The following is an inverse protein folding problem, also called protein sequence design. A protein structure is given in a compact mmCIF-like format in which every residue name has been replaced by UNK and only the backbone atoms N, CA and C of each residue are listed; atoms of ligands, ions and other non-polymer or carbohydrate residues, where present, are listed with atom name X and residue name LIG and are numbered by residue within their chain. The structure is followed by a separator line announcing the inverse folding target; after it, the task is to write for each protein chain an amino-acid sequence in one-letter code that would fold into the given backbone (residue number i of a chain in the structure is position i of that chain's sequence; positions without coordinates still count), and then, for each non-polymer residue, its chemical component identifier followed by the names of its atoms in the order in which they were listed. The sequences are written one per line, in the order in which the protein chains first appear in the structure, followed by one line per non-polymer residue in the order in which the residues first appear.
data_IF_956984578023
#
_entry.id   IF_956984578023
#
_cell.length_a   1.000
_cell.length_b   1.000
_cell.length_c   1.000
_cell.angle_alpha   90.00
_cell.angle_beta   90.00
_cell.angle_gamma   90.00
#
_symmetry.space_group_name_H-M   'P 1'
#
loop_
_entity.id
_entity.type
_entity.pdbx_description
1 polymer ?
#
# COMPACT_ATOMS: atom_id res chain seq x y z
N UNK A 1 -6.09 0.20 -9.35
CA UNK A 1 -6.55 -0.43 -8.71
C UNK A 1 -8.63 -0.81 -8.82
N UNK A 2 -8.88 -1.70 -9.21
CA UNK A 2 -10.71 -1.68 -9.93
C UNK A 2 -11.20 -1.36 -8.34
N UNK A 3 -12.62 -1.13 -9.04
CA UNK A 3 -13.36 -0.82 -8.30
C UNK A 3 -13.55 -2.03 -7.04
N UNK A 4 -13.52 -2.34 -5.55
CA UNK A 4 -13.63 -3.42 -4.68
C UNK A 4 -15.20 -4.58 -5.33
N UNK A 5 -16.29 -3.35 -5.33
CA UNK A 5 -17.79 -4.14 -5.48
C UNK A 5 -17.94 -4.69 -6.97
N UNK A 6 -17.43 -4.14 -8.25
CA UNK A 6 -17.90 -4.36 -9.31
C UNK A 6 -16.65 -4.95 -10.31
N UNK A 7 -15.46 -4.48 -10.06
CA UNK A 7 -14.24 -4.60 -10.78
C UNK A 7 -13.96 -3.41 -11.84
N UNK A 8 -14.90 -2.89 -12.04
CA UNK A 8 -14.80 -1.38 -12.99
C UNK A 8 -13.34 -0.99 -12.46
N UNK A 9 -12.32 -0.08 -13.37
CA UNK A 9 -11.05 0.18 -13.30
C UNK A 9 -11.77 1.39 -13.73
N UNK A 10 -10.88 2.53 -12.82
CA UNK A 10 -10.99 4.29 -12.71
C UNK A 10 -10.39 4.06 -14.97
N UNK A 11 -11.34 4.75 -15.43
CA UNK A 11 -10.28 5.56 -16.40
C UNK A 11 -9.43 6.84 -16.37
N UNK A 12 -8.72 7.49 -17.71
CA UNK A 12 -7.58 8.24 -16.80
C UNK A 12 -8.31 9.52 -16.38
N UNK A 13 -7.91 10.09 -14.71
CA UNK A 13 -8.41 10.76 -14.09
C UNK A 13 -8.23 12.24 -14.85
N UNK A 14 -9.43 13.15 -14.80
CA UNK A 14 -9.56 14.15 -15.87
C UNK A 14 -8.76 15.07 -14.44
N UNK A 15 -8.25 16.35 -14.60
CA UNK A 15 -8.02 17.37 -13.82
C UNK A 15 -8.70 17.36 -12.41
N UNK A 16 -8.50 17.22 -11.25
CA UNK A 16 -9.66 17.68 -10.25
C UNK A 16 -9.66 16.55 -8.91
N UNK A 17 -10.93 16.54 -8.20
CA UNK A 17 -10.99 15.65 -7.69
C UNK A 17 -11.58 15.02 -8.14
N UNK A 18 -11.24 13.12 -7.70
CA UNK A 18 -11.64 12.02 -8.28
C UNK A 18 -13.07 11.97 -7.50
N UNK A 19 -13.73 11.67 -8.67
CA UNK A 19 -15.31 11.01 -8.11
C UNK A 19 -15.21 9.61 -7.68
N UNK A 20 -14.50 8.95 -7.90
CA UNK A 20 -14.72 7.27 -7.22
C UNK A 20 -13.83 7.66 -5.28
N UNK A 21 -14.42 7.07 -4.64
CA UNK A 21 -14.10 6.83 -2.77
C UNK A 21 -12.82 6.25 -2.81
N UNK A 22 -12.37 6.57 -1.25
CA UNK A 22 -11.14 5.66 -1.01
C UNK A 22 -11.74 5.49 0.36
N UNK A 23 -11.76 4.00 0.44
CA UNK A 23 -11.85 3.21 2.01
C UNK A 23 -10.95 2.42 2.32
N UNK A 24 -11.29 1.73 3.26
CA UNK A 24 -10.04 0.55 3.89
C UNK A 24 -11.18 -0.76 3.70
N UNK A 25 -10.78 -2.20 3.78
CA UNK A 25 -11.15 -3.00 4.26
C UNK A 25 -9.92 -4.12 4.16
N UNK A 26 -10.28 -4.93 5.24
CA UNK A 26 -9.07 -5.99 5.94
C UNK A 26 -7.87 -4.93 5.78
N UNK A 27 -7.93 -3.63 6.28
CA UNK A 27 -6.45 -3.14 6.52
C UNK A 27 -6.25 -3.10 5.03
N UNK A 28 -6.32 -2.92 3.88
CA UNK A 28 -6.38 -2.65 2.06
C UNK A 28 -7.30 -1.41 1.86
N UNK A 29 -6.14 -0.47 1.70
CA UNK A 29 -6.84 0.51 0.79
C UNK A 29 -7.43 0.17 -0.58
N UNK A 30 -8.44 0.33 -0.69
CA UNK A 30 -9.57 0.29 -1.83
C UNK A 30 -11.18 1.37 -2.25
N UNK A 31 -10.69 1.40 -3.86
CA UNK A 31 -11.74 2.03 -4.87
C UNK A 31 -13.07 1.60 -4.88
N UNK A 32 -13.94 2.68 -4.66
CA UNK A 32 -15.39 2.31 -4.74
C UNK A 32 -16.25 3.34 -6.59
N UNK A 33 -16.09 2.72 -6.87
CA UNK A 33 -16.71 3.66 -8.60
C UNK A 33 -17.57 4.25 -8.21
N UNK A 34 -18.15 5.98 -9.09
CA UNK A 34 -19.37 6.27 -8.73
C UNK A 34 -20.87 5.44 -9.15
N UNK A 35 -20.67 4.62 -9.92
CA UNK A 35 -21.92 3.92 -10.02
C UNK A 35 -22.29 3.24 -8.62
N UNK A 36 -21.48 2.28 -7.78
CA UNK A 36 -21.41 1.33 -6.77
C UNK A 36 -21.76 2.43 -5.53
N UNK A 37 -21.15 3.70 -5.64
CA UNK A 37 -21.52 4.91 -4.76
C UNK A 37 -22.96 5.19 -4.44
N UNK A 38 -23.77 5.37 -5.54
CA UNK A 38 -25.40 5.55 -5.23
C UNK A 38 -26.39 4.24 -5.17
N UNK A 39 -25.56 2.89 -4.87
CA UNK A 39 -26.41 1.92 -4.09
C UNK A 39 -26.08 2.49 -2.51
N UNK A 40 -27.65 2.36 -2.10
CA UNK A 40 -27.64 2.38 -0.68
C UNK A 40 -27.03 1.14 -0.14
N UNK A 41 -26.09 1.44 1.44
CA UNK A 41 -25.02 0.47 1.99
C UNK A 41 -23.76 0.47 1.27
N UNK A 42 -23.81 1.03 0.34
CA UNK A 42 -22.46 0.89 -0.62
C UNK A 42 -21.07 0.85 0.21
N UNK A 43 -20.96 1.85 1.70
CA UNK A 43 -19.74 1.39 2.66
C UNK A 43 -19.42 0.18 3.29
N UNK A 44 -20.85 -0.95 3.11
CA UNK A 44 -21.06 -1.88 4.51
C UNK A 44 -20.09 -2.79 4.29
N UNK A 45 -19.19 -3.18 2.86
CA UNK A 45 -18.13 -3.77 3.25
C UNK A 45 -16.68 -3.06 3.90
N UNK A 46 -16.49 -1.59 4.06
CA UNK A 46 -15.49 -1.13 4.60
C UNK A 46 -15.29 -0.78 5.66
N UNK A 47 -14.05 -1.05 6.28
CA UNK A 47 -13.95 -0.86 7.47
C UNK A 47 -14.21 0.56 8.01
N UNK A 48 -14.78 0.36 9.57
CA UNK A 48 -15.14 1.50 10.43
C UNK A 48 -14.01 2.13 11.02
N UNK A 49 -14.18 3.39 11.79
CA UNK A 49 -13.07 3.99 12.63
C UNK A 49 -13.68 3.20 14.18
N UNK A 50 -12.70 2.79 14.95
CA UNK A 50 -13.36 2.31 15.98
C UNK A 50 -13.75 3.43 16.85
N UNK A 51 -13.10 4.38 17.11
CA UNK A 51 -13.58 5.50 17.54
C UNK A 51 -14.78 6.40 17.45
N UNK A 52 -15.28 6.56 15.97
CA UNK A 52 -15.81 7.46 15.44
C UNK A 52 -16.70 6.71 14.03
N UNK A 53 -16.82 6.01 14.14
CA UNK A 53 -17.66 4.57 12.97
C UNK A 53 -17.37 4.92 11.96
N UNK A 54 -17.05 6.28 11.20
CA UNK A 54 -16.49 6.61 9.99
C UNK A 54 -16.34 5.44 9.04
N UNK A 55 -16.59 5.53 7.67
CA UNK A 55 -15.78 4.90 6.70
C UNK A 55 -14.84 5.34 6.20
N UNK A 56 -14.55 6.56 6.43
CA UNK A 56 -13.47 7.31 5.78
C UNK A 56 -11.77 7.58 5.94
N UNK A 57 -11.64 5.94 6.20
CA UNK A 57 -10.11 5.51 6.50
C UNK A 57 -9.80 5.48 5.36
N UNK A 58 -8.24 5.67 5.31
CA UNK A 58 -7.30 5.70 4.58
C UNK A 58 -6.02 4.62 4.72
N UNK A 59 -5.08 3.91 4.43
CA UNK A 59 -4.61 3.33 4.53
C UNK A 59 -3.02 3.45 4.09
N UNK A 60 -2.03 3.91 4.54
CA UNK A 60 -0.80 4.51 4.00
C UNK A 60 0.65 3.81 4.83
N UNK A 61 1.72 3.30 4.12
CA UNK A 61 2.66 3.08 4.99
C UNK A 61 2.68 2.08 6.36
N UNK A 62 1.33 1.11 5.95
CA UNK A 62 1.15 0.14 7.48
C UNK A 62 0.35 0.81 8.40
N UNK A 63 0.35 1.89 8.37
CA UNK A 63 -1.11 2.56 9.09
C UNK A 63 -2.26 2.70 8.12
N UNK A 64 -3.78 2.76 9.32
CA UNK A 64 -4.71 2.94 8.91
C UNK A 64 -5.35 4.05 10.00
N UNK A 65 -5.80 5.31 8.77
CA UNK A 65 -6.16 6.92 9.67
C UNK A 65 -7.70 7.02 9.16
N UNK A 66 -8.47 7.45 10.02
CA UNK A 66 -9.45 8.12 9.78
C UNK A 66 -9.41 9.73 9.90
N UNK A 67 -10.00 9.96 8.53
CA UNK A 67 -9.98 11.46 7.86
C UNK A 67 -10.70 12.43 8.31
N UNK A 68 -12.13 11.83 9.27
CA UNK A 68 -13.27 12.52 10.17
C UNK A 68 -12.68 12.64 11.85
N UNK A 69 -11.88 12.00 12.34
CA UNK A 69 -11.75 12.37 14.00
C UNK A 69 -9.71 12.16 14.00
N UNK A 70 -9.11 11.76 12.97
CA UNK A 70 -7.82 11.76 13.52
C UNK A 70 -7.26 10.29 13.83
N UNK A 71 -8.29 9.14 14.57
CA UNK A 71 -7.64 8.06 14.92
C UNK A 71 -7.03 7.11 14.02
N UNK A 72 -5.83 6.84 14.35
CA UNK A 72 -4.71 5.77 14.19
C UNK A 72 -4.53 5.01 13.97
N UNK A 73 -4.30 3.37 13.67
CA UNK A 73 -4.16 2.56 13.74
C UNK A 73 -3.48 1.47 12.81
N UNK A 74 -2.24 0.70 13.70
CA UNK A 74 -1.72 -0.14 12.42
C UNK A 74 -2.48 -0.73 11.81
N UNK A 75 -2.08 -1.08 10.54
CA UNK A 75 -2.64 -2.00 9.38
C UNK A 75 -2.13 -3.45 9.26
N UNK A 76 -2.79 -4.35 10.19
CA UNK A 76 -2.37 -5.98 9.87
C UNK A 76 -2.51 -6.35 8.37
N UNK A 77 -1.12 -6.27 8.04
CA UNK A 77 -0.69 -6.66 6.58
C UNK A 77 -0.65 -8.17 6.59
N UNK A 78 -1.36 -9.07 6.07
CA UNK A 78 -0.85 -10.49 5.97
C UNK A 78 0.47 -10.72 5.62
N UNK A 79 0.86 -11.52 6.65
CA UNK A 79 2.47 -11.11 7.07
C UNK A 79 3.26 -12.00 5.53
N UNK A 80 2.65 -12.08 4.21
CA UNK A 80 3.52 -12.49 3.38
C UNK A 80 4.77 -12.24 2.93
N UNK A 81 5.24 -10.82 3.88
CA UNK A 81 6.81 -10.35 3.46
C UNK A 81 7.59 -10.87 4.59
N UNK A 82 7.10 -11.61 5.52
CA UNK A 82 7.86 -12.24 6.36
C UNK A 82 7.74 -13.52 6.68
N UNK A 83 7.24 -14.21 5.70
CA UNK A 83 7.29 -15.48 5.39
C UNK A 83 8.56 -15.48 4.11
N UNK A 84 8.81 -14.62 3.93
CA UNK A 84 10.05 -14.73 2.71
C UNK A 84 11.04 -14.70 3.30
N UNK A 85 11.54 -14.66 4.73
CA UNK A 85 12.88 -14.92 5.80
C UNK A 85 13.25 -16.10 5.62
N UNK A 86 13.16 -17.14 4.83
CA UNK A 86 15.00 -17.91 5.16
C UNK A 86 15.80 -17.42 5.51
N UNK A 87 15.82 -17.67 6.66
CA UNK A 87 17.25 -17.14 7.03
C UNK A 87 18.53 -16.48 6.03
N UNK A 88 18.62 -15.34 6.26
CA UNK A 88 19.15 -14.79 4.62
C UNK A 88 20.82 -14.28 5.38
N UNK A 89 21.25 -15.56 5.15
CA UNK A 89 22.80 -16.24 4.26
C UNK A 89 22.67 -14.87 3.04
N UNK A 90 22.15 -14.72 2.91
CA UNK A 90 22.67 -14.09 1.55
C UNK A 90 22.58 -12.45 1.25
N UNK A 91 22.31 -11.82 2.53
CA UNK A 91 22.55 -10.54 2.36
C UNK A 91 23.93 -10.02 3.27
N UNK A 92 24.41 -10.18 3.41
CA UNK A 92 25.91 -10.61 4.14
C UNK A 92 26.57 -10.99 3.09
N UNK A 93 26.23 -12.11 2.33
CA UNK A 93 27.55 -12.20 0.98
C UNK A 93 27.48 -11.18 -0.33
N UNK A 94 26.02 -10.62 0.08
CA UNK A 94 25.68 -9.55 -1.51
C UNK A 94 26.75 -8.35 -1.15
N UNK A 95 26.62 -8.00 0.56
CA UNK A 95 27.58 -6.93 0.59
C UNK A 95 29.23 -7.36 0.27
N UNK A 96 29.43 -8.36 0.68
CA UNK A 96 30.78 -8.42 0.25
C UNK A 96 31.58 -8.85 -1.20
N UNK A 97 30.38 -9.48 -1.84
CA UNK A 97 30.53 -9.44 -3.38
C UNK A 97 30.49 -7.73 -4.10
N UNK A 98 29.66 -7.23 -3.81
CA UNK A 98 29.82 -6.11 -4.05
C UNK A 98 30.83 -4.99 -3.88
N UNK A 99 31.54 -5.32 -2.72
CA UNK A 99 32.70 -4.68 -2.14
C UNK A 99 33.87 -5.15 -3.00
N UNK A 100 34.25 -6.68 -2.95
CA UNK A 100 34.73 -7.39 -4.11
C UNK A 100 35.01 -6.79 -5.51
N UNK A 101 33.67 -6.74 -6.08
CA UNK A 101 33.71 -5.94 -7.71
C UNK A 101 34.07 -4.80 -7.68
N UNK A 102 33.94 -3.53 -6.79
CA UNK A 102 34.05 -2.67 -6.93
C UNK A 102 35.90 -2.52 -6.58
N UNK A 103 36.30 -3.04 -5.73
CA UNK A 103 37.70 -3.17 -5.36
C UNK A 103 38.34 -3.53 -6.95
N UNK A 104 37.87 -4.78 -7.76
CA UNK A 104 38.73 -4.99 -9.00
C UNK A 104 38.39 -3.57 -10.39
N UNK A 105 37.67 -3.18 -9.80
CA UNK A 105 37.12 -2.20 -11.14
C UNK A 105 38.06 -1.06 -11.10
N UNK A 106 38.55 -0.51 -9.54
CA UNK A 106 38.82 0.79 -8.68
C UNK A 106 40.66 0.48 -8.80
N UNK A 107 40.79 -0.76 -8.69
CA UNK A 107 42.22 -1.12 -8.67
C UNK A 107 43.11 -1.42 -10.34
N UNK A 108 42.19 -1.37 -10.76
CA UNK A 108 41.88 -1.50 -12.46
C UNK A 108 42.02 0.17 -13.16
N UNK A 109 42.02 1.03 -12.57
CA UNK A 109 42.33 2.67 -12.97
C UNK A 109 43.41 2.45 -13.85
N UNK A 110 43.02 3.40 -15.16
CA UNK A 110 42.96 3.40 -16.31
C UNK A 110 44.59 3.39 -15.91
N UNK A 111 45.31 2.64 -16.33
CA UNK A 111 46.96 2.44 -16.84
C UNK A 111 47.46 3.67 -18.00
N UNK A 112 47.91 4.50 -17.08
CA UNK A 112 48.23 6.16 -17.80
C UNK A 112 49.59 6.03 -16.58
#
# INVERSE_FOLDING_TARGET
MPCFRCGARQTDPVRGASPWRRGVRADHQVLVCPGCQAVHGWADGLDRCTACASAALVCRLGEVECRDCGHTREAVRDDLVRAAAPGGTGDRDLSAEVAAALSRVLSRGPAG
#
